data_IF_115738719072
#
_entry.id   IF_115738719072
#
_cell.length_a   1.000
_cell.length_b   1.000
_cell.length_c   1.000
_cell.angle_alpha   90.00
_cell.angle_beta   90.00
_cell.angle_gamma   90.00
#
_symmetry.space_group_name_H-M   'P 1'
#
loop_
_entity.id
_entity.type
_entity.pdbx_description
1 polymer ?
#
# COMPACT_ATOMS: atom_id res chain seq x y z
N UNK A 1 -18.52 -45.21 -34.01
CA UNK A 1 -17.18 -45.13 -33.76
C UNK A 1 -15.75 -44.21 -33.57
N UNK A 2 -16.03 -43.98 -34.74
CA UNK A 2 -15.40 -42.86 -35.37
C UNK A 2 -15.51 -41.57 -34.86
N UNK A 3 -16.85 -41.25 -34.53
CA UNK A 3 -17.67 -40.11 -34.17
C UNK A 3 -16.97 -40.28 -32.39
N UNK A 4 -17.24 -40.99 -31.67
CA UNK A 4 -16.91 -41.49 -30.08
C UNK A 4 -15.49 -41.00 -30.07
N UNK A 5 -14.50 -41.60 -30.94
CA UNK A 5 -13.19 -41.24 -30.73
C UNK A 5 -12.88 -39.57 -30.97
N UNK A 6 -13.44 -39.26 -32.11
CA UNK A 6 -13.00 -37.59 -32.42
C UNK A 6 -13.51 -37.05 -31.36
N UNK A 7 -14.63 -37.09 -30.28
CA UNK A 7 -15.12 -36.44 -29.32
C UNK A 7 -14.10 -36.94 -28.05
N UNK A 8 -13.64 -38.01 -28.06
CA UNK A 8 -12.44 -38.02 -26.96
C UNK A 8 -11.51 -37.41 -27.03
N UNK A 9 -10.83 -37.49 -28.42
CA UNK A 9 -9.87 -36.59 -28.80
C UNK A 9 -9.84 -34.89 -28.36
N UNK A 10 -10.86 -34.14 -28.67
CA UNK A 10 -11.27 -33.01 -28.76
C UNK A 10 -11.77 -33.03 -26.85
N UNK A 11 -11.82 -33.43 -26.10
CA UNK A 11 -11.81 -33.11 -24.67
C UNK A 11 -10.55 -33.43 -23.76
N UNK A 12 -10.07 -34.54 -24.74
CA UNK A 12 -8.18 -34.41 -23.72
C UNK A 12 -7.41 -33.07 -24.53
N UNK A 13 -7.99 -32.12 -25.34
CA UNK A 13 -6.70 -31.07 -26.22
C UNK A 13 -7.74 -29.97 -24.97
N UNK A 14 -8.56 -29.96 -24.04
CA UNK A 14 -8.82 -28.91 -23.38
C UNK A 14 -8.02 -29.23 -21.57
N UNK A 15 -6.97 -29.63 -21.80
CA UNK A 15 -6.08 -29.80 -20.44
C UNK A 15 -4.72 -29.17 -20.80
N UNK A 16 -4.77 -29.06 -21.66
CA UNK A 16 -3.62 -27.18 -22.03
C UNK A 16 -3.32 -26.96 -20.92
N UNK A 17 -2.50 -26.65 -20.06
CA UNK A 17 -2.06 -25.86 -19.05
C UNK A 17 -2.72 -25.01 -18.74
N UNK A 18 -3.83 -25.02 -17.93
CA UNK A 18 -3.68 -23.61 -16.92
C UNK A 18 -2.78 -23.20 -15.89
N UNK A 19 -1.61 -22.63 -16.46
CA UNK A 19 -0.85 -22.05 -15.40
C UNK A 19 -1.68 -21.41 -14.24
N UNK A 20 -1.53 -22.20 -13.04
CA UNK A 20 -2.62 -21.90 -12.26
C UNK A 20 -1.93 -20.84 -11.13
N UNK A 21 -2.44 -19.80 -11.85
CA UNK A 21 -1.50 -18.74 -10.89
C UNK A 21 -1.52 -18.54 -9.38
N UNK A 22 -0.24 -19.38 -8.99
CA UNK A 22 0.28 -19.17 -7.56
C UNK A 22 -0.51 -17.37 -6.73
N UNK A 23 -1.39 -17.85 -5.98
CA UNK A 23 -2.26 -16.99 -5.69
C UNK A 23 -1.42 -16.60 -3.59
N UNK A 24 -1.13 -15.52 -3.52
CA UNK A 24 -0.59 -15.08 -1.79
C UNK A 24 -1.30 -14.45 -1.76
N UNK A 25 -2.31 -14.94 -0.04
CA UNK A 25 -3.28 -13.47 0.25
C UNK A 25 -2.38 -12.04 0.73
N UNK A 26 -2.93 -11.20 0.33
CA UNK A 26 -2.14 -10.23 1.08
C UNK A 26 -1.65 -10.20 2.17
N UNK A 27 -2.58 -10.72 3.65
CA UNK A 27 -2.14 -10.63 5.10
C UNK A 27 -0.87 -11.95 5.34
N UNK A 28 -0.41 -12.49 4.04
CA UNK A 28 0.57 -13.36 4.06
C UNK A 28 2.03 -13.09 3.20
N UNK A 29 1.53 -12.11 2.39
CA UNK A 29 2.47 -11.54 1.66
C UNK A 29 4.31 -10.90 2.63
N UNK A 30 3.46 -10.21 4.07
CA UNK A 30 4.41 -10.30 4.81
C UNK A 30 5.47 -11.51 4.89
N UNK A 31 5.56 -12.64 4.94
CA UNK A 31 6.07 -13.96 5.24
C UNK A 31 7.25 -14.49 4.49
N UNK A 32 7.07 -13.29 2.71
CA UNK A 32 7.48 -13.64 1.43
C UNK A 32 8.96 -12.48 1.93
N UNK A 33 8.83 -11.19 2.68
CA UNK A 33 9.99 -9.89 2.74
C UNK A 33 11.59 -10.85 3.11
N UNK A 34 11.85 -11.90 3.83
CA UNK A 34 12.88 -12.15 3.96
C UNK A 34 13.41 -12.90 3.07
N UNK A 35 12.46 -13.56 2.16
CA UNK A 35 12.65 -14.56 1.30
C UNK A 35 13.87 -13.86 0.00
N UNK A 36 14.86 -14.83 -0.59
CA UNK A 36 16.12 -14.84 -1.22
C UNK A 36 14.74 -14.05 -2.58
N UNK A 37 13.42 -15.02 -3.21
CA UNK A 37 12.85 -14.56 -4.18
C UNK A 37 11.90 -13.94 -4.00
N UNK A 38 11.80 -13.30 -2.48
CA UNK A 38 10.78 -12.28 -2.03
C UNK A 38 9.03 -12.82 -2.27
N UNK A 39 8.54 -12.39 -2.79
CA UNK A 39 6.69 -12.55 -3.22
C UNK A 39 6.74 -13.76 -4.42
N UNK A 40 7.91 -13.76 -4.98
CA UNK A 40 7.92 -14.87 -6.49
C UNK A 40 8.24 -16.45 -6.19
N UNK A 41 9.33 -16.42 -4.86
CA UNK A 41 9.42 -17.94 -4.17
C UNK A 41 9.85 -18.51 -5.58
N UNK A 42 10.59 -18.63 -6.27
CA UNK A 42 10.52 -19.91 -7.48
C UNK A 42 9.46 -19.91 -8.60
N UNK A 43 8.69 -18.66 -8.59
CA UNK A 43 7.34 -19.14 -9.27
C UNK A 43 7.60 -17.88 -10.75
N UNK A 44 7.35 -18.23 -11.98
CA UNK A 44 7.33 -17.78 -12.89
C UNK A 44 6.45 -16.06 -12.88
N UNK A 45 4.87 -16.45 -11.91
CA UNK A 45 4.15 -15.92 -11.75
C UNK A 45 3.17 -15.76 -10.34
N UNK A 46 3.48 -14.65 -9.77
CA UNK A 46 2.26 -14.54 -8.71
C UNK A 46 1.44 -13.61 -8.39
N UNK A 47 0.02 -13.94 -8.02
CA UNK A 47 -0.35 -12.28 -7.46
C UNK A 47 -0.57 -12.75 -6.10
N UNK A 48 -0.37 -11.55 -5.44
CA UNK A 48 -0.45 -11.00 -4.31
C UNK A 48 -2.21 -10.66 -4.30
N UNK A 49 -3.16 -11.52 -3.77
CA UNK A 49 -4.46 -10.68 -3.79
C UNK A 49 -4.99 -10.22 -2.32
N UNK A 50 -6.17 -9.34 -2.13
CA UNK A 50 -7.07 -9.09 -1.22
C UNK A 50 -8.26 -10.47 -1.19
N UNK A 51 -8.28 -11.42 -1.05
CA UNK A 51 -9.42 -12.37 -0.90
C UNK A 51 -10.35 -12.28 0.09
N UNK A 52 -10.02 -11.84 1.57
CA UNK A 52 -10.91 -11.39 2.74
C UNK A 52 -11.04 -10.13 3.06
N UNK A 53 -10.93 -9.27 1.89
CA UNK A 53 -10.97 -8.17 1.93
C UNK A 53 -10.93 -6.86 2.81
N UNK A 54 -9.23 -7.30 3.45
CA UNK A 54 -8.67 -6.53 4.38
C UNK A 54 -8.61 -5.15 4.04
N UNK A 55 -7.91 -4.83 2.47
CA UNK A 55 -7.91 -3.80 2.18
C UNK A 55 -8.64 -2.99 2.35
N UNK A 56 -9.95 -3.56 1.96
CA UNK A 56 -11.30 -2.33 1.77
C UNK A 56 -11.47 -1.75 3.07
N UNK A 57 -10.86 -2.36 4.34
CA UNK A 57 -11.13 -1.92 5.78
C UNK A 57 -10.17 -0.29 5.63
N UNK A 58 -9.82 0.01 5.29
CA UNK A 58 -8.22 1.14 4.81
C UNK A 58 -9.02 2.11 4.39
N UNK A 59 -9.67 1.66 3.34
CA UNK A 59 -10.45 2.57 1.89
C UNK A 59 -11.36 3.53 2.21
N UNK A 60 -10.90 5.25 1.95
CA UNK A 60 -11.90 6.30 2.55
C UNK A 60 -11.01 7.45 2.55
N UNK A 61 -11.73 8.15 2.78
CA UNK A 61 -11.73 9.52 3.32
C UNK A 61 -11.62 9.61 4.34
N UNK A 62 -10.07 9.77 5.08
CA UNK A 62 -10.04 10.29 6.82
C UNK A 62 -9.66 11.43 6.58
N UNK A 63 -10.10 12.30 7.94
CA UNK A 63 -9.56 13.68 8.61
C UNK A 63 -8.92 13.48 9.95
N UNK A 64 -8.43 14.56 10.36
CA UNK A 64 -7.94 14.69 11.60
C UNK A 64 -7.51 15.88 11.93
N UNK A 65 -7.04 15.85 13.37
CA UNK A 65 -6.20 17.35 13.50
C UNK A 65 -4.67 16.97 14.67
N UNK A 66 -3.89 17.63 13.76
CA UNK A 66 -2.48 17.12 15.17
C UNK A 66 -1.76 18.30 15.05
N UNK A 67 -1.21 19.48 15.92
CA UNK A 67 -0.58 20.33 16.34
C UNK A 67 -0.90 21.72 15.41
N UNK A 68 -1.89 21.91 15.48
CA UNK A 68 -2.61 23.18 14.65
C UNK A 68 -2.54 22.61 13.12
N UNK A 69 -2.38 21.49 12.94
CA UNK A 69 -2.46 21.19 11.54
C UNK A 69 -3.57 20.67 11.64
N UNK A 70 -4.19 20.48 10.23
CA UNK A 70 -5.57 19.69 9.30
C UNK A 70 -5.12 18.73 8.85
N UNK A 71 -5.26 17.31 8.89
CA UNK A 71 -5.10 16.10 7.60
C UNK A 71 -6.11 15.36 7.30
N UNK A 72 -5.95 15.47 5.76
CA UNK A 72 -6.46 14.62 4.84
C UNK A 72 -6.04 14.17 3.89
N UNK A 73 -6.41 12.23 4.18
CA UNK A 73 -6.16 11.34 3.37
C UNK A 73 -7.15 10.52 2.91
N UNK A 74 -6.67 10.67 1.52
CA UNK A 74 -7.68 9.79 0.51
C UNK A 74 -6.93 8.35 0.40
N UNK A 75 -7.58 7.47 0.95
CA UNK A 75 -6.34 5.51 0.56
C UNK A 75 -7.59 5.31 -0.31
N UNK A 76 -7.40 4.55 -1.21
CA UNK A 76 -7.77 3.90 -2.48
C UNK A 76 -7.55 2.60 -2.29
N UNK A 77 -8.01 1.27 -2.94
CA UNK A 77 -7.48 -0.12 -3.83
C UNK A 77 -6.57 0.30 -4.40
N UNK A 78 -5.80 -0.64 -5.48
CA UNK A 78 -5.47 -0.78 -6.57
C UNK A 78 -4.95 -1.90 -7.19
N UNK A 79 -4.75 -2.08 -8.06
CA UNK A 79 -3.53 -3.52 -8.79
C UNK A 79 -2.71 -3.28 -9.25
N UNK A 80 -1.63 -3.31 -9.27
CA UNK A 80 -0.81 -3.05 -10.48
C UNK A 80 -0.34 -4.76 -10.85
N UNK A 81 0.40 -4.45 -12.08
CA UNK A 81 0.51 -5.75 -12.67
C UNK A 81 1.86 -5.39 -13.81
N UNK A 82 3.05 -6.36 -13.39
CA UNK A 82 4.14 -6.11 -13.86
C UNK A 82 4.64 -7.38 -15.13
N UNK A 83 3.71 -8.10 -15.36
CA UNK A 83 4.03 -9.06 -15.85
C UNK A 83 4.22 -10.41 -15.59
N UNK A 84 5.21 -10.35 -14.15
CA UNK A 84 5.46 -11.28 -13.37
C UNK A 84 5.00 -11.32 -11.54
N UNK A 85 4.23 -10.60 -11.01
CA UNK A 85 4.02 -9.55 -10.24
C UNK A 85 2.62 -8.83 -10.15
N UNK A 86 1.77 -9.56 -10.01
CA UNK A 86 0.17 -8.89 -9.82
C UNK A 86 -0.06 -8.61 -8.08
N UNK A 87 -0.54 -7.34 -8.03
CA UNK A 87 -0.64 -7.46 -6.18
C UNK A 87 -1.75 -6.53 -6.25
N UNK A 88 -2.87 -6.65 -5.44
CA UNK A 88 -3.82 -5.81 -4.97
C UNK A 88 -2.89 -5.11 -3.75
N UNK A 89 -3.13 -3.67 -3.67
CA UNK A 89 -2.19 -2.64 -2.68
C UNK A 89 -2.92 -1.47 -2.36
N UNK A 90 -2.55 -0.78 -1.57
CA UNK A 90 -3.52 0.70 -1.07
C UNK A 90 -2.26 1.50 -1.70
N UNK A 91 -3.07 2.43 -1.85
CA UNK A 91 -2.84 4.23 -2.76
C UNK A 91 -3.26 5.31 -1.28
N UNK A 92 -2.49 5.67 -1.01
CA UNK A 92 -2.64 7.01 0.06
C UNK A 92 -2.23 8.29 -0.59
N UNK A 93 -2.87 9.29 -0.50
CA UNK A 93 -2.93 10.88 -1.35
C UNK A 93 -3.44 11.55 0.02
N UNK A 94 -2.66 12.35 0.29
CA UNK A 94 -2.95 13.40 1.40
C UNK A 94 -3.00 15.29 1.29
N UNK A 95 -3.92 15.76 2.10
CA UNK A 95 -3.34 17.20 2.11
C UNK A 95 -3.51 17.77 3.65
N UNK A 96 -2.54 18.31 3.96
CA UNK A 96 -2.39 18.91 4.82
C UNK A 96 -2.70 20.39 4.95
N UNK A 97 -3.07 20.98 5.73
CA UNK A 97 -3.32 22.73 5.74
C UNK A 97 -3.24 23.34 7.29
N UNK A 98 -2.62 24.07 7.29
CA UNK A 98 -2.12 25.24 8.76
C UNK A 98 -3.69 24.94 9.60
N UNK A 99 -4.17 25.92 10.75
CA UNK A 99 -5.06 25.99 10.75
C UNK A 99 -5.79 27.16 10.69
N UNK A 100 -4.77 28.02 9.55
CA UNK A 100 -5.70 29.01 9.22
C UNK A 100 -6.53 28.82 8.05
N UNK A 101 -6.18 27.46 7.02
CA UNK A 101 -6.76 26.94 6.04
C UNK A 101 -5.52 27.09 4.78
N UNK A 102 -4.72 27.39 5.00
CA UNK A 102 -3.21 27.70 3.92
C UNK A 102 -2.53 26.31 4.10
N UNK A 103 -2.66 25.51 2.73
CA UNK A 103 -1.77 24.97 2.33
C UNK A 103 -0.31 24.58 2.30
N UNK A 104 -0.42 23.43 3.10
CA UNK A 104 1.17 22.78 3.90
C UNK A 104 1.81 22.23 2.79
N UNK A 105 0.87 20.87 2.06
CA UNK A 105 1.52 20.46 1.32
C UNK A 105 -0.21 19.20 0.51
N UNK A 106 0.14 18.68 -0.35
CA UNK A 106 -0.91 18.29 -1.30
C UNK A 106 -0.65 17.16 -2.54
N UNK A 107 -0.96 16.23 -2.08
CA UNK A 107 -0.96 15.41 -2.98
C UNK A 107 -2.00 14.22 -3.52
N UNK A 108 -3.27 14.77 -3.36
CA UNK A 108 -4.76 14.58 -3.74
C UNK A 108 -5.04 14.22 -5.32
N UNK A 109 -4.50 15.32 -5.97
CA UNK A 109 -4.72 15.47 -7.75
C UNK A 109 -3.65 14.68 -8.27
N UNK A 110 -2.49 13.96 -7.67
CA UNK A 110 -1.58 13.21 -8.50
C UNK A 110 -1.63 12.17 -8.98
N UNK A 111 -1.01 11.79 -10.29
CA UNK A 111 -1.36 10.50 -10.73
C UNK A 111 -0.30 8.93 -10.08
N UNK A 112 -1.64 7.96 -10.12
CA UNK A 112 -0.92 6.78 -8.97
C UNK A 112 0.64 6.90 -9.06
N UNK A 113 1.17 6.62 -10.20
CA UNK A 113 2.44 6.44 -10.81
C UNK A 113 3.62 7.42 -10.06
N UNK A 114 2.98 8.50 -9.15
CA UNK A 114 3.80 9.92 -8.59
C UNK A 114 4.70 9.72 -7.28
N UNK A 115 5.86 9.28 -7.30
CA UNK A 115 6.11 9.69 -6.12
C UNK A 115 6.68 9.90 -4.43
N UNK A 116 5.33 10.86 -4.84
CA UNK A 116 4.96 11.72 -3.41
C UNK A 116 3.63 11.10 -3.26
N UNK A 117 3.00 9.68 -3.84
CA UNK A 117 1.91 9.23 -3.37
C UNK A 117 2.57 8.09 -2.48
N UNK A 118 1.71 8.06 -1.37
CA UNK A 118 2.27 7.23 -0.80
C UNK A 118 1.54 5.32 -1.20
N UNK A 119 2.55 4.54 -1.46
CA UNK A 119 2.48 3.48 -2.19
C UNK A 119 3.35 2.09 -1.62
N UNK A 120 2.62 1.15 -1.99
CA UNK A 120 3.09 -0.08 -1.90
C UNK A 120 3.37 -0.86 -0.17
N UNK A 121 3.74 -1.65 -0.21
CA UNK A 121 4.31 -1.93 1.57
C UNK A 121 2.87 -3.18 1.67
N UNK A 122 2.51 -3.56 3.08
CA UNK A 122 1.91 -4.65 3.38
C UNK A 122 1.61 -4.99 4.55
N UNK A 123 0.86 -5.29 4.78
CA UNK A 123 -0.05 -6.41 6.24
C UNK A 123 0.85 -6.62 7.04
N UNK A 124 0.63 -5.96 8.63
CA UNK A 124 1.95 -6.09 9.45
C UNK A 124 1.52 -7.76 9.92
N UNK A 125 2.21 -8.62 10.00
CA UNK A 125 2.33 -10.25 10.33
C UNK A 125 1.46 -9.96 11.91
N UNK A 126 1.60 -9.17 12.59
CA UNK A 126 1.36 -9.26 14.22
C UNK A 126 -0.22 -8.67 14.12
N UNK A 127 -0.54 -7.72 13.12
CA UNK A 127 -1.60 -7.20 13.12
C UNK A 127 -2.35 -7.07 11.93
N UNK A 128 -3.56 -7.80 11.62
CA UNK A 128 -4.35 -7.57 10.50
C UNK A 128 -5.27 -6.20 10.35
N UNK A 129 -4.96 -5.22 10.84
CA UNK A 129 -5.40 -4.37 11.30
C UNK A 129 -4.88 -2.85 10.84
N UNK A 130 -3.22 -3.61 10.41
CA UNK A 130 -2.63 -2.64 10.81
C UNK A 130 -1.57 -2.74 8.90
N UNK A 131 -1.48 -1.44 8.40
CA UNK A 131 -0.91 -1.30 7.18
C UNK A 131 0.27 -0.83 7.06
N UNK A 132 1.53 -1.25 6.28
CA UNK A 132 2.43 0.00 6.37
C UNK A 132 2.55 0.34 4.82
N UNK A 133 2.67 1.86 4.83
CA UNK A 133 2.64 2.23 3.23
C UNK A 133 4.47 3.22 3.31
N UNK A 134 5.39 3.20 2.01
CA UNK A 134 6.45 3.71 1.90
C UNK A 134 5.79 4.96 1.92
N UNK A 135 6.94 6.01 2.08
CA UNK A 135 6.56 7.53 2.27
C UNK A 135 8.08 8.08 1.97
N UNK A 136 7.85 8.89 0.17
CA UNK A 136 9.02 10.35 0.11
C UNK A 136 8.16 11.16 0.22
N UNK A 137 9.02 12.32 0.98
CA UNK A 137 8.53 13.76 0.81
C UNK A 137 9.30 14.32 -0.39
N UNK A 138 9.04 15.55 -0.18
CA UNK A 138 9.84 16.75 -1.09
C UNK A 138 10.97 16.65 -0.76
N UNK A 139 11.92 16.61 0.26
CA UNK A 139 13.28 16.94 1.25
C UNK A 139 13.57 15.32 1.22
N UNK A 140 13.02 14.62 0.33
CA UNK A 140 13.66 12.88 0.83
C UNK A 140 15.05 13.39 0.49
N UNK A 141 15.97 13.94 0.01
CA UNK A 141 17.91 14.24 -0.03
C UNK A 141 17.77 14.44 1.53
N UNK A 142 17.26 15.33 2.33
CA UNK A 142 17.52 15.60 3.70
C UNK A 142 16.56 14.47 5.04
N UNK A 143 16.08 13.47 4.60
CA UNK A 143 15.72 12.77 5.50
C UNK A 143 13.86 12.56 5.87
N UNK A 144 13.57 13.30 4.50
CA UNK A 144 11.63 13.38 4.72
C UNK A 144 10.98 11.92 4.04
N UNK A 145 11.63 11.07 4.54
CA UNK A 145 10.88 9.79 3.90
C UNK A 145 10.90 8.67 5.27
N UNK A 146 10.46 7.88 4.93
CA UNK A 146 10.33 6.22 6.03
C UNK A 146 9.14 5.18 5.73
N UNK A 147 8.42 4.96 7.00
CA UNK A 147 7.43 4.50 6.75
C UNK A 147 6.41 5.01 7.17
N UNK A 148 5.06 4.97 6.23
CA UNK A 148 3.34 5.28 7.48
C UNK A 148 2.89 4.02 7.86
N UNK A 149 3.01 3.91 9.06
CA UNK A 149 1.79 3.34 9.75
C UNK A 149 0.42 3.77 9.61
N UNK A 150 -0.75 2.64 8.83
CA UNK A 150 -2.31 2.94 9.47
C UNK A 150 -2.44 1.74 10.14
N UNK A 151 -3.35 1.68 11.03
CA UNK A 151 -3.96 0.77 11.88
C UNK A 151 -5.79 1.66 12.01
N UNK A 152 -6.85 0.53 11.54
CA UNK A 152 -8.05 0.70 11.69
C UNK A 152 -8.18 0.51 12.83
N UNK A 153 -9.45 0.95 13.39
CA UNK A 153 -10.57 -0.15 14.89
C UNK A 153 -11.55 1.13 15.02
N UNK A 154 -12.23 0.23 16.12
CA UNK A 154 -13.57 0.95 16.59
C UNK A 154 -14.68 0.63 15.71
N UNK A 155 -16.07 0.74 15.98
CA UNK A 155 -16.93 -0.21 15.42
C UNK A 155 -17.18 0.40 13.75
N UNK A 156 -17.17 -0.63 12.72
CA UNK A 156 -17.24 -0.41 11.28
C UNK A 156 -15.97 -0.30 11.11
N UNK A 157 -14.57 -0.20 11.69
CA UNK A 157 -13.28 0.80 11.15
C UNK A 157 -13.59 2.11 10.61
N UNK A 158 -13.72 2.99 12.02
CA UNK A 158 -14.05 4.04 11.25
C UNK A 158 -13.37 5.33 12.29
N UNK A 159 -12.54 4.69 12.99
CA UNK A 159 -11.16 5.17 13.37
C UNK A 159 -9.86 5.03 12.76
N UNK A 160 -8.78 6.02 12.38
CA UNK A 160 -7.78 4.97 12.27
C UNK A 160 -6.77 6.01 13.09
N UNK A 161 -5.38 5.11 13.39
CA UNK A 161 -4.22 5.89 13.91
C UNK A 161 -3.26 5.86 12.74
N UNK A 162 -2.62 6.68 12.92
CA UNK A 162 -1.51 7.02 11.59
C UNK A 162 -0.33 7.73 12.54
N UNK A 163 0.82 7.19 11.74
CA UNK A 163 2.06 7.60 12.24
C UNK A 163 3.03 7.26 11.03
N UNK A 164 3.97 8.13 11.28
CA UNK A 164 5.10 7.83 10.04
C UNK A 164 6.39 7.91 11.57
N UNK A 165 7.25 6.85 10.57
CA UNK A 165 8.55 5.88 11.30
C UNK A 165 9.27 6.88 10.28
N UNK A 166 10.36 7.46 10.54
CA UNK A 166 11.33 8.22 9.90
C UNK A 166 12.39 7.33 9.86
N UNK A 167 12.39 6.99 8.12
CA UNK A 167 13.68 6.22 8.29
C UNK A 167 14.22 6.15 6.56
N UNK A 168 15.47 5.71 6.67
CA UNK A 168 16.31 6.08 5.50
C UNK A 168 17.73 7.03 5.23
N UNK A 169 18.22 7.31 4.35
CA UNK A 169 19.23 8.04 4.41
C UNK A 169 19.59 9.34 4.13
N UNK A 170 20.32 10.55 4.99
CA UNK A 170 20.38 11.29 4.44
C UNK A 170 21.50 11.28 3.82
N UNK A 171 21.00 12.20 1.79
CA UNK A 171 22.02 11.98 1.42
C UNK A 171 23.22 13.07 1.07
N UNK A 172 24.43 12.86 0.35
CA UNK A 172 25.41 13.77 0.78
C UNK A 172 25.11 15.32 -0.03
N UNK A 173 24.19 15.13 -1.02
CA UNK A 173 23.82 16.41 -1.33
C UNK A 173 22.97 17.05 -0.62
N UNK A 174 22.55 17.05 0.70
CA UNK A 174 21.50 17.49 1.50
C UNK A 174 22.66 19.01 2.04
N UNK A 175 22.20 19.92 1.96
CA UNK A 175 23.00 21.05 2.65
C UNK A 175 22.37 22.06 3.87
N UNK A 176 20.59 21.74 3.82
CA UNK A 176 20.25 22.53 4.96
C UNK A 176 19.93 21.77 6.20
N UNK A 177 20.62 20.46 6.44
CA UNK A 177 20.55 19.59 7.30
C UNK A 177 19.13 18.77 7.43
N UNK A 178 18.86 17.84 8.36
CA UNK A 178 17.37 17.24 8.83
C UNK A 178 16.34 17.73 8.57
N UNK A 179 15.14 17.44 7.55
CA UNK A 179 14.42 17.80 7.19
C UNK A 179 13.27 17.55 8.09
N UNK A 180 12.52 18.81 7.95
CA UNK A 180 11.22 18.94 9.18
C UNK A 180 10.20 18.03 8.34
N UNK A 181 9.87 16.92 9.47
CA UNK A 181 8.36 16.06 8.58
C UNK A 181 7.29 16.78 8.42
N UNK A 182 6.93 16.59 7.46
CA UNK A 182 4.92 17.15 7.35
C UNK A 182 3.95 15.92 8.06
N UNK A 183 4.46 14.74 8.16
CA UNK A 183 3.49 14.30 8.51
C UNK A 183 3.77 13.53 9.85
N UNK A 184 2.79 13.32 10.62
CA UNK A 184 3.05 13.59 12.45
C UNK A 184 3.79 11.99 12.83
N UNK A 185 4.88 12.38 13.29
CA UNK A 185 5.85 10.79 14.29
C UNK A 185 5.68 11.18 15.05
N UNK A 186 4.68 11.18 15.79
CA UNK A 186 3.39 10.85 17.00
C UNK A 186 2.41 9.68 16.41
N UNK A 187 1.52 9.28 17.49
CA UNK A 187 0.52 8.82 16.70
C UNK A 187 -0.82 9.57 16.58
N UNK A 188 -1.31 10.17 15.93
CA UNK A 188 -2.61 10.86 15.47
C UNK A 188 -3.96 9.72 15.47
N UNK A 189 -4.77 10.19 15.76
CA UNK A 189 -6.14 10.34 15.71
C UNK A 189 -7.07 10.46 14.00
N UNK A 190 -7.48 10.00 13.46
CA UNK A 190 -8.55 10.19 11.81
C UNK A 190 -9.49 9.39 12.42
N UNK A 191 -10.66 9.89 11.42
CA UNK A 191 -12.34 9.54 11.37
C UNK A 191 -12.14 9.77 10.08
N UNK A 192 -12.93 8.22 9.41
CA UNK A 192 -13.38 8.08 8.60
C UNK A 192 -14.71 9.07 8.35
N UNK A 193 -14.78 9.70 6.40
CA UNK A 193 -15.84 10.85 6.58
C UNK A 193 -16.83 9.94 5.92
#
# INVERSE_FOLDING_TARGET
>A
MKKVITLILVLSLSIFSCKAQHIIPVEKAVDYLDKEDGLMDGKDYVYVKDINNLLTKFTGTWKGTYNSKNFEFKIVKTTTDDGELKEDLLLARYKITDSNGRVIENTLDLPDDSPYVLFGGYIIKESIYTYMLNYIGKNTNCGQNGNVFISVYGTNNTKMKLFLQVAGEMYFDCTTGAAKQVLPTKVVTLTKQ
#
